data_IF_505573668612
#
_entry.id   IF_505573668612
#
_cell.length_a   1.000
_cell.length_b   1.000
_cell.length_c   1.000
_cell.angle_alpha   90.00
_cell.angle_beta   90.00
_cell.angle_gamma   90.00
#
_symmetry.space_group_name_H-M   'P 1'
#
loop_
_entity.id
_entity.type
_entity.pdbx_description
1 polymer ?
#
# COMPACT_ATOMS: atom_id res chain seq x y z
N UNK A 1 -5.00 8.56 11.07
CA UNK A 1 -5.90 9.44 10.20
C UNK A 1 -5.19 10.94 10.41
N UNK A 2 -5.42 10.94 8.82
CA UNK A 2 -4.92 12.46 8.30
C UNK A 2 -6.00 13.29 8.49
N UNK A 3 -5.60 14.67 8.95
CA UNK A 3 -6.59 16.16 8.75
C UNK A 3 -7.12 16.28 7.32
N UNK A 4 -7.59 16.94 7.35
CA UNK A 4 -8.37 18.00 5.68
C UNK A 4 -7.18 18.52 5.01
N UNK A 5 -6.60 19.17 6.50
CA UNK A 5 -5.06 19.95 5.76
C UNK A 5 -4.60 19.53 5.12
N UNK A 6 -3.82 18.24 5.94
CA UNK A 6 -2.89 17.28 5.61
C UNK A 6 -2.98 16.50 3.77
N UNK A 7 -4.30 16.24 4.21
CA UNK A 7 -4.84 16.22 2.26
C UNK A 7 -4.62 17.08 1.85
N UNK A 8 -4.94 18.00 1.87
CA UNK A 8 -4.77 19.15 1.14
C UNK A 8 -3.19 19.40 0.25
N UNK A 9 -3.18 19.52 1.15
CA UNK A 9 -1.00 19.43 1.05
C UNK A 9 -0.56 18.24 0.06
N UNK A 10 -1.17 17.35 0.72
CA UNK A 10 -0.73 16.03 -0.14
C UNK A 10 -1.24 16.35 -1.54
N UNK A 11 -2.05 16.49 -1.56
CA UNK A 11 -3.40 16.59 -3.04
C UNK A 11 -2.53 17.61 -4.12
N UNK A 12 -2.39 18.72 -3.93
CA UNK A 12 -1.84 19.83 -4.60
C UNK A 12 -0.85 19.12 -4.92
N UNK A 13 0.15 18.80 -4.99
CA UNK A 13 1.39 17.94 -5.87
C UNK A 13 1.14 16.99 -7.07
N UNK A 14 -0.01 16.06 -6.56
CA UNK A 14 -0.42 15.27 -7.48
C UNK A 14 -1.78 15.71 -8.44
N UNK A 15 -2.52 17.10 -8.06
CA UNK A 15 -3.14 17.91 -9.45
C UNK A 15 -2.22 18.66 -10.50
N UNK A 16 -0.96 18.96 -10.04
CA UNK A 16 0.08 19.21 -10.62
C UNK A 16 0.59 18.17 -11.66
N UNK A 17 0.76 17.39 -10.96
CA UNK A 17 1.41 16.13 -11.86
C UNK A 17 0.20 15.69 -12.31
N UNK A 18 -1.15 15.70 -12.95
CA UNK A 18 -2.39 15.45 -13.24
C UNK A 18 -2.00 16.41 -14.75
N UNK A 19 -1.92 17.45 -14.47
CA UNK A 19 -1.81 18.75 -16.17
C UNK A 19 -1.30 17.73 -17.02
N UNK A 20 0.00 17.05 -16.92
CA UNK A 20 0.70 16.46 -17.67
C UNK A 20 0.81 14.78 -17.48
N UNK A 21 0.21 14.17 -16.58
CA UNK A 21 0.44 12.93 -16.38
C UNK A 21 -0.97 12.40 -16.36
N UNK A 22 -1.46 10.82 -16.47
CA UNK A 22 -2.39 10.29 -15.53
C UNK A 22 -1.92 9.62 -14.16
N UNK A 23 -2.94 10.16 -13.13
CA UNK A 23 -2.54 10.01 -11.70
C UNK A 23 -3.53 8.89 -11.45
N UNK A 24 -3.18 7.67 -10.72
CA UNK A 24 -3.98 6.87 -10.02
C UNK A 24 -3.76 6.44 -8.59
N UNK A 25 -4.55 6.30 -7.85
CA UNK A 25 -4.54 6.14 -6.61
C UNK A 25 -5.35 5.38 -6.02
N UNK A 26 -4.88 4.41 -4.74
CA UNK A 26 -5.87 3.60 -3.73
C UNK A 26 -5.63 4.19 -2.33
N UNK A 27 -6.72 3.66 -1.88
CA UNK A 27 -7.08 4.22 -0.44
C UNK A 27 -5.49 3.42 0.84
N UNK A 28 -5.11 3.67 1.80
CA UNK A 28 -4.13 2.90 2.71
C UNK A 28 -4.56 2.89 4.29
N UNK A 29 -3.83 2.15 4.73
CA UNK A 29 -4.43 1.90 6.33
C UNK A 29 -4.18 3.38 6.95
N UNK A 30 -3.55 4.20 6.66
CA UNK A 30 -3.16 5.12 7.49
C UNK A 30 -4.57 6.47 6.95
N UNK A 31 -5.13 6.24 5.70
CA UNK A 31 -5.55 7.38 5.28
C UNK A 31 -7.08 8.17 5.29
N UNK A 32 -7.87 7.24 6.32
CA UNK A 32 -9.35 7.18 7.14
C UNK A 32 -9.21 7.11 8.41
N UNK A 33 -10.36 7.25 9.29
CA UNK A 33 -10.70 7.12 10.25
C UNK A 33 -12.17 6.94 10.67
N UNK A 34 -13.02 5.49 10.40
CA UNK A 34 -14.01 4.97 10.30
C UNK A 34 -15.04 5.51 11.33
N UNK A 35 -14.66 5.22 12.47
CA UNK A 35 -15.40 6.02 13.58
C UNK A 35 -15.54 7.54 13.83
N UNK A 36 -14.33 8.11 12.74
CA UNK A 36 -13.91 9.98 13.32
C UNK A 36 -13.62 10.48 14.68
N UNK A 37 -13.10 8.93 14.97
CA UNK A 37 -12.44 9.66 16.59
C UNK A 37 -10.69 9.10 16.08
N UNK A 38 -10.22 10.56 16.37
CA UNK A 38 -8.25 10.61 16.27
C UNK A 38 -8.13 9.29 16.95
N UNK A 39 -7.20 8.49 16.01
CA UNK A 39 -6.13 7.66 16.89
C UNK A 39 -5.15 8.08 17.41
N UNK A 40 -4.72 7.50 17.96
CA UNK A 40 -3.35 7.59 19.13
C UNK A 40 -1.79 7.86 18.71
N UNK A 41 -1.53 9.18 18.25
CA UNK A 41 -0.67 9.04 17.76
C UNK A 41 0.84 9.34 18.47
N UNK A 42 1.66 9.01 18.18
CA UNK A 42 3.56 8.97 18.82
C UNK A 42 3.32 9.13 20.81
N UNK A 43 3.14 7.72 21.24
CA UNK A 43 3.48 7.92 22.75
C UNK A 43 2.35 8.03 23.93
N UNK A 44 1.02 7.42 22.81
CA UNK A 44 -0.36 7.12 23.46
C UNK A 44 -1.61 8.96 23.02
N UNK A 45 -0.61 9.88 22.94
CA UNK A 45 -1.42 10.87 22.76
C UNK A 45 -2.52 11.14 21.85
N UNK A 46 -3.48 11.01 21.98
CA UNK A 46 -4.90 11.24 21.16
C UNK A 46 -5.17 12.33 21.15
N UNK A 47 -5.02 13.37 19.68
CA UNK A 47 -5.34 14.78 19.33
C UNK A 47 -7.22 14.82 19.04
N UNK A 48 -8.00 15.63 20.13
CA UNK A 48 -9.11 15.23 19.98
C UNK A 48 -9.80 16.53 19.00
N UNK A 49 -9.04 17.40 18.69
CA UNK A 49 -9.03 18.57 17.95
C UNK A 49 -8.48 18.62 17.02
N UNK A 50 -7.66 17.68 16.00
CA UNK A 50 -7.58 17.36 15.27
C UNK A 50 -8.87 16.92 14.01
N UNK A 51 -8.94 16.96 12.58
CA UNK A 51 -10.03 17.13 12.09
C UNK A 51 -10.00 15.40 11.21
N UNK A 52 -10.57 14.48 11.72
CA UNK A 52 -10.09 13.02 10.84
C UNK A 52 -11.24 12.93 9.53
N UNK A 53 -10.73 12.14 8.51
CA UNK A 53 -11.73 11.89 7.33
C UNK A 53 -12.15 10.42 7.59
N UNK A 54 -13.94 10.44 7.11
CA UNK A 54 -14.29 8.78 7.17
C UNK A 54 -14.09 8.60 5.92
N UNK A 55 -14.21 6.97 5.23
CA UNK A 55 -14.30 6.68 3.86
C UNK A 55 -14.77 7.35 2.62
N UNK A 56 -16.34 7.89 2.56
CA UNK A 56 -16.98 8.67 1.63
C UNK A 56 -16.46 9.99 1.45
N UNK A 57 -15.49 10.71 2.39
CA UNK A 57 -14.75 11.82 2.07
C UNK A 57 -13.07 11.34 1.35
N UNK A 58 -13.08 10.19 1.89
CA UNK A 58 -12.12 10.01 1.25
C UNK A 58 -11.97 9.47 0.04
N UNK A 59 -13.25 9.01 -0.86
CA UNK A 59 -13.69 8.78 -1.65
C UNK A 59 -13.79 9.92 -2.87
N UNK A 60 -14.21 11.24 -1.88
CA UNK A 60 -14.69 12.25 -2.77
C UNK A 60 -13.15 12.99 -2.97
N UNK A 61 -12.34 12.78 -2.39
CA UNK A 61 -10.83 13.39 -2.74
C UNK A 61 -10.18 12.47 -3.35
N UNK A 62 -9.98 11.32 -3.57
CA UNK A 62 -9.95 10.24 -4.45
C UNK A 62 -10.52 9.81 -5.93
N UNK A 63 -11.50 10.88 -5.87
CA UNK A 63 -12.15 10.92 -7.23
C UNK A 63 -11.48 11.36 -8.46
N UNK A 64 -10.81 12.21 -8.40
CA UNK A 64 -10.39 12.85 -9.78
C UNK A 64 -9.02 11.88 -10.20
N UNK A 65 -8.86 10.64 -9.17
CA UNK A 65 -7.31 10.18 -9.39
C UNK A 65 -7.82 8.55 -9.15
N UNK A 66 -8.34 8.39 -10.29
CA UNK A 66 -8.78 7.47 -10.85
C UNK A 66 -10.37 6.72 -10.64
N UNK A 67 -10.94 6.44 -10.37
CA UNK A 67 -12.70 6.66 -9.85
C UNK A 67 -13.57 7.62 -11.30
N UNK A 68 -12.94 9.05 -11.05
CA UNK A 68 -13.88 9.77 -12.12
C UNK A 68 -13.05 8.92 -13.82
N UNK A 69 -12.47 8.43 -14.37
CA UNK A 69 -11.62 7.87 -15.65
C UNK A 69 -12.26 6.24 -15.47
N UNK A 70 -12.95 5.80 -14.46
CA UNK A 70 -12.63 4.44 -14.46
C UNK A 70 -14.09 3.88 -15.48
N UNK A 71 -13.18 2.58 -15.94
CA UNK A 71 -14.43 1.67 -16.96
C UNK A 71 -15.45 1.04 -16.30
N UNK A 72 -15.42 0.78 -14.87
CA UNK A 72 -16.00 -0.32 -14.19
C UNK A 72 -15.71 -0.02 -12.75
N UNK A 73 -16.32 0.21 -11.68
CA UNK A 73 -16.00 0.25 -10.17
C UNK A 73 -17.33 -0.57 -9.19
N UNK A 74 -16.38 -0.76 -8.37
CA UNK A 74 -17.16 -1.42 -6.98
C UNK A 74 -16.84 -0.92 -6.19
N UNK A 75 -18.10 -0.13 -5.27
CA UNK A 75 -17.88 0.18 -3.74
C UNK A 75 -18.03 -0.20 -2.77
N UNK A 76 -16.58 -0.53 -1.44
CA UNK A 76 -16.49 -1.37 -0.60
C UNK A 76 -17.60 -1.36 -0.07
N UNK A 77 -18.14 -2.40 1.42
CA UNK A 77 -18.70 -1.54 2.05
C UNK A 77 -18.72 -0.50 3.44
N UNK A 78 -17.74 -0.16 3.10
CA UNK A 78 -16.87 1.38 3.63
C UNK A 78 -17.23 2.52 2.78
N UNK A 79 -17.25 1.96 1.87
CA UNK A 79 -17.37 3.24 0.64
C UNK A 79 -16.43 3.55 0.26
N UNK A 80 -15.19 3.00 0.08
CA UNK A 80 -14.09 3.30 -0.54
C UNK A 80 -14.19 2.06 -1.94
N UNK A 81 -13.46 2.92 -2.68
CA UNK A 81 -13.88 2.53 -4.29
C UNK A 81 -12.67 1.93 -4.95
N UNK A 82 -12.99 0.32 -5.24
CA UNK A 82 -11.75 -0.47 -6.25
C UNK A 82 -12.71 -0.02 -7.52
N UNK A 83 -11.33 0.31 -8.36
CA UNK A 83 -11.49 0.28 -10.19
C UNK A 83 -10.89 -0.31 -11.13
N UNK A 84 -11.43 -0.14 -12.29
CA UNK A 84 -10.68 -0.45 -13.52
C UNK A 84 -10.60 0.86 -14.42
N UNK A 85 -9.07 0.97 -14.90
CA UNK A 85 -9.00 1.94 -16.08
C UNK A 85 -8.12 1.54 -17.09
N UNK A 86 -8.26 1.83 -18.44
CA UNK A 86 -7.04 1.71 -19.31
C UNK A 86 -6.26 2.72 -19.47
N UNK A 87 -5.09 2.10 -18.82
CA UNK A 87 -3.83 3.15 -19.51
C UNK A 87 -3.21 2.46 -21.30
N UNK A 88 -3.45 3.68 -21.99
CA UNK A 88 -3.26 3.42 -23.47
C UNK A 88 -3.94 2.05 -24.05
N UNK A 89 -3.59 2.13 -24.95
CA UNK A 89 -4.19 0.78 -25.79
C UNK A 89 -4.20 -0.87 -24.98
N UNK A 90 -3.02 -1.30 -24.74
CA UNK A 90 -2.70 -2.53 -24.28
C UNK A 90 -3.20 -2.84 -22.34
N UNK A 91 -2.51 -1.68 -21.93
CA UNK A 91 -2.34 -2.32 -20.46
C UNK A 91 -4.00 -1.60 -19.27
N UNK A 92 -4.50 -2.36 -18.35
CA UNK A 92 -5.80 -2.19 -17.87
C UNK A 92 -5.08 -2.54 -16.50
N UNK A 93 -5.09 -1.08 -15.62
CA UNK A 93 -4.80 -0.99 -14.13
C UNK A 93 -6.02 -1.68 -13.57
N UNK A 94 -6.05 -2.64 -12.44
CA UNK A 94 -7.00 -3.32 -11.82
C UNK A 94 -6.27 -2.04 -9.96
N UNK A 95 -7.17 -1.54 -9.89
CA UNK A 95 -7.26 -0.70 -8.52
C UNK A 95 -8.07 -1.25 -7.65
N UNK A 96 -7.16 -1.73 -6.34
CA UNK A 96 -8.32 -2.40 -5.74
C UNK A 96 -7.74 -1.83 -4.10
N UNK A 97 -9.28 -1.77 -3.62
CA UNK A 97 -9.69 -1.20 -1.70
C UNK A 97 -9.44 -2.10 -1.24
N UNK A 98 -8.68 -2.85 -0.53
CA UNK A 98 -8.49 -4.02 0.67
C UNK A 98 -8.86 -3.10 1.94
N UNK A 99 -9.56 -2.58 2.36
CA UNK A 99 -9.76 -2.10 2.95
C UNK A 99 -10.27 -3.35 4.67
N UNK A 100 -10.98 -4.34 3.99
CA UNK A 100 -11.68 -5.30 4.76
C UNK A 100 -12.32 -6.41 3.81
N UNK A 101 -12.28 -6.96 4.35
CA UNK A 101 -12.49 -8.52 3.67
C UNK A 101 -14.02 -8.86 4.32
N UNK A 102 -15.26 -7.78 5.03
CA UNK A 102 -15.93 -8.25 5.79
C UNK A 102 -15.88 -8.51 7.48
N UNK A 103 -14.59 -9.62 7.83
CA UNK A 103 -14.31 -10.00 8.95
C UNK A 103 -13.47 -9.42 9.51
N UNK A 104 -13.29 -7.88 9.01
CA UNK A 104 -12.77 -7.06 10.38
C UNK A 104 -10.71 -7.51 10.04
N UNK A 105 -10.56 -7.76 9.04
CA UNK A 105 -8.97 -7.83 8.24
C UNK A 105 -9.30 -7.13 7.00
N UNK A 106 -8.44 -7.11 6.39
CA UNK A 106 -7.50 -6.22 5.16
C UNK A 106 -8.27 -7.90 4.32
N UNK A 107 -8.60 -7.30 3.17
CA UNK A 107 -8.65 -8.34 1.85
C UNK A 107 -10.43 -7.64 1.25
N UNK A 108 -11.09 -8.98 0.50
CA UNK A 108 -12.22 -8.65 0.16
C UNK A 108 -12.75 -9.19 0.15
N UNK A 109 -14.65 -9.19 0.42
CA UNK A 109 -15.40 -9.70 -0.06
C UNK A 109 -16.02 -10.64 -0.66
N UNK A 110 -16.65 -11.38 -0.70
CA UNK A 110 -16.95 -12.60 -1.90
C UNK A 110 -17.36 -11.58 -2.97
N UNK A 111 -18.28 -10.80 -3.01
CA UNK A 111 -18.78 -9.73 -4.27
C UNK A 111 -17.68 -9.26 -4.93
N UNK A 112 -16.83 -8.72 -3.47
CA UNK A 112 -15.93 -8.38 -4.17
C UNK A 112 -14.92 -8.79 -5.36
N UNK A 113 -14.57 -10.41 -4.99
CA UNK A 113 -13.83 -11.01 -5.44
C UNK A 113 -14.83 -11.53 -6.58
N UNK A 114 -15.84 -11.67 -6.85
CA UNK A 114 -16.85 -11.75 -8.14
C UNK A 114 -16.37 -10.66 -8.97
N UNK A 115 -16.42 -9.64 -8.58
CA UNK A 115 -16.62 -8.26 -9.53
C UNK A 115 -14.52 -8.11 -10.35
N UNK A 116 -13.76 -8.42 -9.07
CA UNK A 116 -12.10 -8.87 -9.47
C UNK A 116 -12.38 -9.88 -10.61
N UNK A 117 -12.88 -11.14 -10.32
CA UNK A 117 -12.92 -11.83 -11.37
C UNK A 117 -13.48 -11.43 -12.78
N UNK A 118 -14.49 -11.24 -12.68
CA UNK A 118 -15.37 -10.71 -14.41
C UNK A 118 -14.27 -9.07 -14.49
N UNK A 119 -13.53 -9.21 -14.06
CA UNK A 119 -12.83 -7.56 -14.20
C UNK A 119 -11.38 -8.03 -14.66
N UNK A 120 -11.28 -9.38 -14.60
CA UNK A 120 -9.63 -9.76 -14.82
C UNK A 120 -10.05 -10.37 -16.22
N UNK A 121 -11.25 -11.05 -16.08
CA UNK A 121 -11.59 -11.63 -17.78
C UNK A 121 -12.17 -11.26 -18.20
N UNK A 122 -12.26 -9.84 -18.23
CA UNK A 122 -12.69 -8.64 -18.92
C UNK A 122 -11.58 -8.30 -19.52
N UNK A 123 -10.52 -7.97 -18.91
CA UNK A 123 -9.20 -7.63 -19.73
C UNK A 123 -8.42 -8.88 -20.52
N UNK A 124 -8.86 -9.68 -19.91
CA UNK A 124 -8.35 -11.12 -20.65
C UNK A 124 -8.85 -11.20 -22.34
N UNK A 125 -10.17 -11.54 -22.42
CA UNK A 125 -11.15 -11.47 -23.99
C UNK A 125 -10.80 -9.54 -24.67
N UNK A 126 -10.41 -8.76 -24.15
CA UNK A 126 -9.59 -7.52 -24.61
C UNK A 126 -8.77 -7.52 -25.22
N UNK A 127 -8.11 -8.37 -24.90
CA UNK A 127 -6.42 -9.00 -24.92
C UNK A 127 -5.27 -7.98 -24.03
N UNK A 128 -6.01 -7.52 -23.00
CA UNK A 128 -5.31 -6.19 -22.04
C UNK A 128 -3.95 -6.80 -21.31
N UNK A 129 -2.94 -6.50 -21.07
CA UNK A 129 -2.14 -7.07 -19.75
C UNK A 129 -2.76 -6.40 -18.81
N UNK A 130 -3.61 -6.60 -17.81
CA UNK A 130 -3.63 -6.69 -16.52
C UNK A 130 -2.97 -5.91 -15.43
N UNK A 131 -2.89 -4.99 -14.85
CA UNK A 131 -2.14 -4.80 -13.55
C UNK A 131 -2.92 -4.46 -12.69
N UNK A 132 -2.90 -5.15 -11.47
CA UNK A 132 -3.02 -5.49 -10.07
C UNK A 132 -2.09 -4.10 -9.19
N UNK A 133 -3.04 -3.29 -8.20
CA UNK A 133 -2.37 -2.57 -7.37
C UNK A 133 -3.24 -2.41 -5.97
N UNK A 134 -2.56 -3.08 -4.93
CA UNK A 134 -3.47 -2.98 -3.62
C UNK A 134 -2.76 -2.25 -2.56
N UNK A 135 -3.25 -2.43 -1.38
CA UNK A 135 -2.15 -1.66 -0.25
C UNK A 135 -1.58 -2.60 0.49
N UNK A 136 -2.58 -3.74 1.16
CA UNK A 136 -1.76 -4.79 1.97
C UNK A 136 -0.90 -6.11 1.23
N UNK A 137 0.19 -6.26 1.76
CA UNK A 137 0.50 -7.23 0.37
C UNK A 137 -0.25 -9.18 0.67
N UNK A 138 0.22 -9.69 -0.55
CA UNK A 138 -0.45 -11.07 -0.53
C UNK A 138 0.91 -12.16 -0.05
N UNK A 139 2.26 -11.55 -0.37
CA UNK A 139 3.24 -12.26 0.17
C UNK A 139 4.04 -11.85 0.75
N UNK A 140 4.45 -12.96 2.17
CA UNK A 140 5.16 -11.97 3.54
C UNK A 140 6.57 -12.21 3.00
N UNK A 141 7.33 -11.08 2.44
CA UNK A 141 8.37 -11.09 2.23
C UNK A 141 9.41 -11.09 3.52
N UNK A 142 9.06 -10.54 4.77
CA UNK A 142 9.54 -10.48 5.74
C UNK A 142 8.91 -11.33 6.57
N UNK A 143 9.48 -12.21 7.76
CA UNK A 143 8.78 -12.34 9.04
C UNK A 143 7.86 -12.04 9.44
N UNK A 144 6.22 -12.81 9.52
CA UNK A 144 5.54 -11.62 10.38
C UNK A 144 5.71 -11.90 12.23
N UNK A 145 6.77 -12.46 12.64
CA UNK A 145 7.18 -12.37 13.88
C UNK A 145 8.21 -10.92 14.30
N UNK A 146 8.55 -10.13 12.52
CA UNK A 146 8.88 -8.84 12.91
C UNK A 146 7.53 -7.55 12.91
N UNK A 147 7.32 -8.17 11.71
CA UNK A 147 5.61 -7.03 11.50
C UNK A 147 4.57 -7.23 12.23
N UNK A 148 4.86 -8.78 12.96
CA UNK A 148 2.93 -9.05 13.41
C UNK A 148 2.14 -9.38 12.42
N UNK A 149 2.17 -9.86 11.55
CA UNK A 149 1.05 -10.41 10.51
C UNK A 149 0.21 -9.71 9.98
N UNK A 150 0.11 -7.98 10.67
CA UNK A 150 -0.71 -6.98 10.10
C UNK A 150 -0.46 -6.42 8.89
N UNK A 151 1.07 -6.93 7.86
CA UNK A 151 1.10 -6.41 6.89
C UNK A 151 0.53 -7.16 5.23
N UNK A 152 -0.01 -8.42 5.30
CA UNK A 152 -0.76 -9.19 4.28
C UNK A 152 -1.99 -8.92 4.76
N UNK A 153 -3.20 -9.01 3.79
CA UNK A 153 -4.49 -9.36 3.40
C UNK A 153 -4.60 -10.82 4.32
N UNK A 154 -5.68 -10.56 5.14
CA UNK A 154 -6.61 -11.76 5.69
C UNK A 154 -6.55 -13.03 4.94
N UNK A 155 -6.09 -14.34 5.75
CA UNK A 155 -5.69 -15.65 4.82
C UNK A 155 -5.66 -15.52 3.15
N UNK A 156 -4.29 -14.58 2.93
CA UNK A 156 -3.30 -14.52 2.08
C UNK A 156 -3.24 -15.13 1.08
N UNK A 157 -2.83 -16.44 1.58
CA UNK A 157 -3.12 -17.57 0.64
C UNK A 157 -3.88 -18.21 -0.20
N UNK A 158 -4.93 -18.11 0.34
CA UNK A 158 -6.61 -18.21 -0.30
C UNK A 158 -6.97 -16.89 -0.94
N UNK A 159 -6.50 -15.87 -0.86
CA UNK A 159 -6.60 -14.80 -1.79
C UNK A 159 -5.40 -14.42 -2.63
N UNK A 160 -4.08 -14.99 -2.59
CA UNK A 160 -3.29 -15.16 -3.60
C UNK A 160 -3.46 -16.37 -4.68
N UNK A 161 -3.85 -17.35 -4.26
CA UNK A 161 -4.34 -18.53 -4.89
C UNK A 161 -5.48 -18.17 -6.11
N UNK A 162 -6.78 -17.41 -5.19
CA UNK A 162 -7.78 -16.86 -6.23
C UNK A 162 -7.47 -16.11 -7.20
N UNK A 163 -6.78 -15.40 -6.94
CA UNK A 163 -6.23 -14.23 -7.94
C UNK A 163 -5.54 -14.69 -8.97
N UNK A 164 -4.61 -15.82 -8.65
CA UNK A 164 -3.52 -16.18 -9.15
C UNK A 164 -4.54 -17.13 -10.39
N UNK A 165 -5.44 -18.06 -9.70
CA UNK A 165 -6.12 -18.81 -10.53
C UNK A 165 -6.86 -18.41 -11.48
N UNK A 166 -7.87 -17.31 -11.15
CA UNK A 166 -8.43 -16.06 -11.89
C UNK A 166 -7.68 -15.38 -13.13
N UNK A 167 -6.51 -15.33 -13.56
CA UNK A 167 -5.31 -15.09 -14.31
C UNK A 167 -4.67 -13.85 -13.98
N UNK A 168 -4.53 -13.43 -12.55
CA UNK A 168 -3.74 -12.20 -12.48
C UNK A 168 -2.20 -12.33 -12.57
N UNK A 169 -1.49 -11.91 -13.07
CA UNK A 169 -0.12 -12.18 -13.13
C UNK A 169 1.07 -11.08 -12.29
N UNK A 170 0.39 -9.94 -11.94
CA UNK A 170 0.76 -8.85 -11.66
C UNK A 170 0.34 -8.28 -10.47
N UNK A 171 0.55 -8.00 -9.82
CA UNK A 171 0.03 -7.13 -8.31
C UNK A 171 1.62 -6.52 -7.68
N UNK A 172 1.32 -4.57 -7.90
CA UNK A 172 1.76 -3.78 -7.11
C UNK A 172 1.53 -3.94 -5.57
N UNK A 173 2.13 -3.87 -5.01
CA UNK A 173 1.89 -3.33 -3.16
C UNK A 173 2.48 -2.65 -2.44
N UNK A 174 2.31 -1.73 -1.52
CA UNK A 174 2.92 -1.25 -0.63
C UNK A 174 2.87 -1.56 1.35
N UNK A 175 2.35 -0.87 2.02
CA UNK A 175 2.44 -1.41 3.39
C UNK A 175 3.87 -1.70 4.01
N UNK A 176 4.88 -2.07 3.68
CA UNK A 176 5.67 -2.55 4.42
C UNK A 176 6.70 -1.99 4.16
N UNK A 177 6.84 -0.80 3.80
CA UNK A 177 8.29 0.41 3.18
C UNK A 177 9.41 -0.90 2.87
N UNK A 178 9.07 -1.71 1.93
CA UNK A 178 10.13 -2.72 1.54
C UNK A 178 10.15 -2.79 0.04
N UNK A 179 11.14 -2.61 -0.37
CA UNK A 179 11.25 -2.79 -1.96
C UNK A 179 11.42 -4.17 -1.63
N UNK A 180 10.85 -5.53 -2.73
CA UNK A 180 10.75 -6.38 -3.07
C UNK A 180 10.11 -6.89 -4.40
N UNK A 181 10.54 -8.14 -4.89
CA UNK A 181 10.09 -8.73 -5.83
C UNK A 181 9.65 -10.06 -5.71
N UNK A 182 8.57 -10.54 -5.42
CA UNK A 182 8.06 -12.25 -5.30
C UNK A 182 7.24 -13.15 -5.79
N UNK A 183 6.82 -14.19 -5.98
CA UNK A 183 6.11 -14.87 -6.63
C UNK A 183 5.22 -15.42 -6.17
N UNK A 184 4.22 -15.74 -6.32
CA UNK A 184 3.63 -16.78 -5.47
C UNK A 184 2.84 -18.12 -6.51
N UNK A 185 2.97 -19.41 -6.44
CA UNK A 185 2.18 -20.24 -7.32
C UNK A 185 1.11 -20.97 -6.78
N UNK A 186 0.08 -20.81 -7.08
CA UNK A 186 -1.17 -21.77 -6.17
C UNK A 186 -1.48 -23.31 -6.86
N UNK A 187 -1.84 -24.07 -6.32
CA UNK A 187 -1.87 -25.52 -6.37
C UNK A 187 -2.39 -26.16 -7.80
N UNK A 188 -2.92 -25.08 -8.55
CA UNK A 188 -3.45 -25.45 -9.72
C UNK A 188 -2.29 -25.06 -10.45
N UNK A 189 -1.12 -24.24 -10.57
CA UNK A 189 0.21 -24.25 -10.67
C UNK A 189 -0.09 -22.43 -11.53
N UNK A 190 -0.95 -21.83 -11.45
CA UNK A 190 -0.95 -20.83 -11.63
C UNK A 190 -0.05 -19.24 -10.87
N UNK A 191 0.42 -18.23 -11.86
CA UNK A 191 1.43 -17.65 -10.69
C UNK A 191 1.43 -16.45 -11.03
N UNK A 192 1.25 -16.16 -9.77
CA UNK A 192 0.72 -13.90 -9.60
C UNK A 192 2.58 -13.82 -8.94
N UNK A 193 2.80 -12.34 -9.63
CA UNK A 193 4.53 -11.95 -9.14
C UNK A 193 3.56 -10.51 -8.50
N UNK A 194 4.08 -10.69 -7.20
CA UNK A 194 4.23 -9.11 -6.55
C UNK A 194 5.46 -8.62 -6.58
N UNK A 195 4.78 -7.07 -6.32
CA UNK A 195 6.46 -6.10 -6.44
C UNK A 195 5.93 -4.86 -5.53
N UNK A 196 6.27 -5.29 -4.39
CA UNK A 196 6.21 -4.48 -3.41
C UNK A 196 7.18 -3.50 -3.17
N UNK A 197 6.30 -2.25 -3.00
CA UNK A 197 7.18 -0.84 -3.44
C UNK A 197 7.32 -0.51 -1.75
N UNK A 198 8.79 0.17 -2.01
CA UNK A 198 9.10 0.80 -0.75
C UNK A 198 8.77 2.16 -0.95
N UNK A 199 8.69 2.81 0.80
CA UNK A 199 8.45 4.41 0.71
C UNK A 199 9.37 4.79 0.32
N UNK A 200 8.59 6.45 -0.62
CA UNK A 200 9.42 7.37 -0.65
C UNK A 200 10.21 8.06 0.61
N UNK A 201 9.47 8.19 1.83
CA UNK A 201 9.82 8.91 2.78
C UNK A 201 10.89 7.80 3.76
N UNK A 202 11.18 6.66 3.05
CA UNK A 202 12.22 5.50 3.91
C UNK A 202 13.19 4.94 2.63
N UNK A 203 14.98 4.63 3.80
CA UNK A 203 15.50 5.00 2.66
C UNK A 203 15.44 3.57 1.81
N UNK A 204 15.64 3.26 0.46
CA UNK A 204 16.69 4.63 -0.27
C UNK A 204 15.80 5.43 -1.18
N UNK A 205 14.38 5.69 -0.64
CA UNK A 205 13.44 6.32 -1.10
C UNK A 205 13.46 6.15 -2.77
N UNK A 206 12.60 4.44 -3.26
CA UNK A 206 12.26 3.79 -4.17
C UNK A 206 11.56 4.41 -5.12
N UNK A 207 11.86 4.45 -6.52
CA UNK A 207 10.51 4.91 -7.57
C UNK A 207 10.92 3.88 -8.48
N UNK A 208 10.00 2.97 -8.65
CA UNK A 208 9.24 1.88 -9.39
C UNK A 208 9.14 2.08 -10.75
N UNK A 209 9.21 2.00 -11.63
CA UNK A 209 9.87 2.50 -13.21
C UNK A 209 9.26 1.36 -13.82
N UNK A 210 8.04 0.92 -14.71
CA UNK A 210 7.44 -0.30 -15.47
C UNK A 210 7.47 0.28 -16.66
N UNK A 211 7.92 -1.04 -17.38
CA UNK A 211 7.84 -0.94 -18.85
C UNK A 211 7.31 -1.82 -19.87
N UNK A 212 6.06 -2.18 -20.23
CA UNK A 212 5.26 -3.25 -20.80
C UNK A 212 6.20 -3.87 -21.84
N UNK A 213 6.54 -5.07 -22.20
CA UNK A 213 7.25 -5.86 -22.97
C UNK A 213 6.01 -6.70 -23.70
N UNK A 214 6.48 -7.07 -24.88
CA UNK A 214 5.69 -8.44 -25.36
C UNK A 214 6.32 -10.04 -24.45
N UNK A 215 7.06 -9.90 -23.76
CA UNK A 215 7.59 -10.92 -22.55
C UNK A 215 6.79 -11.01 -21.45
N UNK A 216 6.27 -9.77 -21.44
CA UNK A 216 5.93 -8.90 -19.37
C UNK A 216 6.03 -7.87 -19.07
N UNK A 217 6.26 -7.58 -18.25
CA UNK A 217 6.53 -6.37 -17.23
C UNK A 217 8.18 -6.36 -17.14
N UNK A 218 8.84 -5.33 -17.88
CA UNK A 218 10.38 -4.92 -17.06
C UNK A 218 10.04 -3.91 -15.87
N UNK A 219 10.68 -3.92 -14.70
CA UNK A 219 10.96 -3.26 -13.93
C UNK A 219 12.25 -2.81 -13.40
N UNK A 220 12.29 -1.83 -13.68
CA UNK A 220 13.17 -0.53 -12.86
C UNK A 220 12.65 -0.07 -11.79
N UNK A 221 14.35 -0.13 -10.87
CA UNK A 221 14.03 0.58 -9.52
C UNK A 221 14.89 2.01 -9.44
N UNK A 222 14.62 2.79 -9.47
CA UNK A 222 15.32 4.07 -9.17
C UNK A 222 14.84 4.85 -7.89
N UNK A 223 15.92 5.65 -7.46
CA UNK A 223 15.58 6.86 -6.44
C UNK A 223 15.90 8.01 -6.38
N UNK A 224 14.91 8.64 -5.26
CA UNK A 224 15.10 10.07 -5.72
C UNK A 224 15.94 10.69 -4.72
N UNK A 225 16.46 11.42 -6.08
CA UNK A 225 18.00 12.46 -5.70
C UNK A 225 17.89 13.26 -4.77
N UNK A 226 17.09 14.38 -4.73
CA UNK A 226 17.06 15.16 -3.86
C UNK A 226 15.49 15.87 -3.66
N UNK A 227 15.23 16.46 -2.63
CA UNK A 227 13.99 16.92 -1.72
C UNK A 227 14.12 18.38 -1.12
N UNK A 228 13.22 19.64 -1.61
CA UNK A 228 13.35 20.51 -0.75
C UNK A 228 12.63 20.74 0.61
N UNK A 229 13.27 20.72 1.71
CA UNK A 229 12.99 20.85 2.80
C UNK A 229 13.23 22.62 3.88
N UNK A 230 12.12 22.87 4.26
CA UNK A 230 12.34 23.93 4.97
C UNK A 230 13.30 25.21 3.93
N UNK A 231 12.76 25.13 2.35
CA UNK A 231 13.53 25.91 1.30
C UNK A 231 14.74 25.49 0.62
N UNK A 232 15.60 24.54 1.35
CA UNK A 232 16.74 24.17 1.15
C UNK A 232 16.81 22.72 0.22
N UNK A 233 17.50 22.40 -0.39
CA UNK A 233 18.07 21.60 -1.55
C UNK A 233 18.42 20.61 -0.70
N UNK A 234 18.08 19.01 0.06
CA UNK A 234 18.54 17.94 0.41
C UNK A 234 18.97 16.67 -0.16
N UNK A 235 20.28 16.14 -0.16
CA UNK A 235 20.33 15.32 -0.96
C UNK A 235 19.34 13.98 -0.01
N UNK A 236 18.70 13.26 -1.04
CA UNK A 236 17.63 12.35 -0.21
C UNK A 236 18.31 10.65 0.63
N UNK A 237 19.56 10.35 -0.47
CA UNK A 237 20.36 9.10 0.20
C UNK A 237 20.53 9.32 1.37
N UNK A 238 21.77 10.22 1.48
CA UNK A 238 22.62 10.69 2.94
C UNK A 238 21.36 11.14 4.21
N UNK A 239 20.45 11.63 3.67
CA UNK A 239 19.46 12.13 4.90
C UNK A 239 18.92 10.93 5.18
N UNK A 240 18.14 10.09 4.49
CA UNK A 240 17.74 8.98 4.67
C UNK A 240 18.16 7.59 5.13
N UNK A 241 19.41 7.51 5.06
CA UNK A 241 20.17 6.23 5.21
C UNK A 241 20.93 7.24 6.88
N UNK A 242 20.72 7.77 7.19
CA UNK A 242 21.19 8.89 8.63
C UNK A 242 19.11 8.19 9.41
N UNK A 243 18.63 8.51 8.53
CA UNK A 243 17.30 8.31 9.41
C UNK A 243 17.23 7.05 9.89
N UNK A 244 17.26 6.09 8.78
CA UNK A 244 17.29 4.33 8.45
C UNK A 244 18.54 3.72 9.43
N UNK A 245 19.24 4.41 10.07
CA UNK A 245 20.69 4.07 10.89
C UNK A 245 20.01 4.70 12.03
N UNK A 246 20.12 5.78 12.31
CA UNK A 246 19.19 6.20 13.95
C UNK A 246 18.05 5.52 14.16
N UNK A 247 17.27 4.85 13.48
CA UNK A 247 16.19 4.08 13.54
C UNK A 247 16.40 2.98 14.48
N UNK A 248 17.50 2.05 13.63
CA UNK A 248 17.88 0.66 14.04
C UNK A 248 18.84 0.80 15.31
N UNK A 249 19.72 2.01 15.30
CA UNK A 249 20.58 1.89 16.58
C UNK A 249 19.56 2.07 17.39
N UNK A 250 18.28 2.97 17.83
CA UNK A 250 17.53 2.98 18.91
C UNK A 250 17.01 1.64 19.15
N UNK A 251 16.04 0.35 17.99
CA UNK A 251 16.02 -0.57 18.07
C UNK A 251 17.07 -1.55 18.60
N UNK A 252 18.49 -1.51 18.66
CA UNK A 252 19.25 -2.19 19.24
C UNK A 252 19.86 -1.83 20.62
N UNK A 253 19.60 -0.21 21.05
CA UNK A 253 19.86 0.13 22.23
C UNK A 253 19.17 -0.29 23.10
N UNK A 254 17.58 -0.03 22.47
CA UNK A 254 16.48 -0.59 23.31
C UNK A 254 16.98 -1.87 23.67
N UNK A 255 17.48 -3.45 22.46
CA UNK A 255 17.33 -4.90 22.93
C UNK A 255 18.78 -4.73 24.26
N UNK A 256 19.35 -4.09 24.75
CA UNK A 256 20.45 -3.98 25.83
C UNK A 256 19.74 -3.53 26.98
N UNK A 257 18.67 -3.10 26.82
CA UNK A 257 17.71 -2.98 28.31
C UNK A 257 16.73 -4.27 28.07
N UNK A 258 15.61 -4.27 29.08
CA UNK A 258 15.02 -5.35 29.86
C UNK A 258 14.07 -5.81 28.52
N UNK A 259 13.83 -7.15 28.58
CA UNK A 259 12.81 -7.07 27.30
C UNK A 259 11.45 -7.14 27.28
N UNK A 260 11.24 -6.34 28.66
CA UNK A 260 9.74 -5.39 28.52
C UNK A 260 10.02 -3.96 27.87
N UNK A 261 11.31 -3.67 28.68
CA UNK A 261 11.37 -2.48 27.96
C UNK A 261 11.25 -1.97 26.44
N UNK A 262 12.20 -3.28 26.19
CA UNK A 262 11.82 -3.34 24.82
C UNK A 262 10.57 -3.38 24.10
N UNK A 263 10.16 -4.33 24.51
CA UNK A 263 8.80 -4.21 23.80
C UNK A 263 7.99 -3.25 23.72
N UNK A 264 8.02 -2.65 24.39
CA UNK A 264 7.27 -1.13 25.02
C UNK A 264 7.85 -0.30 24.05
N UNK A 265 9.54 -0.10 23.84
CA UNK A 265 9.53 0.40 22.83
C UNK A 265 9.46 0.08 21.23
N UNK A 266 9.50 -1.23 20.93
CA UNK A 266 9.06 -1.52 19.38
C UNK A 266 7.29 -1.18 19.14
N UNK A 267 6.75 -1.63 20.44
CA UNK A 267 5.19 -0.94 20.59
C UNK A 267 5.13 0.25 20.37
N UNK A 268 5.91 1.66 20.61
CA UNK A 268 5.71 2.49 20.17
C UNK A 268 6.11 2.84 19.13
N UNK A 269 6.75 2.22 18.56
CA UNK A 269 7.16 2.32 17.22
C UNK A 269 6.42 1.72 16.21
N UNK A 270 5.21 1.11 16.98
CA UNK A 270 4.14 0.63 15.94
C UNK A 270 4.93 -0.89 15.43
N UNK A 271 5.95 -1.60 16.03
CA UNK A 271 6.14 -3.14 16.08
C UNK A 271 5.57 -3.66 16.78
N UNK A 272 5.63 -5.20 16.91
CA UNK A 272 5.27 -5.99 17.86
C UNK A 272 5.93 -6.18 18.56
N UNK A 273 5.90 -5.33 19.58
CA UNK A 273 6.95 -5.86 20.67
C UNK A 273 6.48 -6.85 21.39
N UNK A 274 4.84 -7.19 21.80
CA UNK A 274 4.74 -8.57 22.58
C UNK A 274 5.41 -9.78 21.86
N UNK A 275 5.37 -9.97 20.46
CA UNK A 275 5.90 -11.13 20.32
C UNK A 275 7.45 -10.89 19.86
N UNK A 276 8.26 -9.93 19.92
CA UNK A 276 9.69 -9.62 19.94
C UNK A 276 9.80 -10.55 21.36
N UNK A 277 9.52 -10.16 22.80
CA UNK A 277 9.49 -10.81 24.23
C UNK A 277 10.10 -12.38 24.03
N UNK A 278 10.23 -12.97 23.01
CA UNK A 278 9.99 -14.35 23.44
C UNK A 278 11.07 -14.64 21.95
N UNK A 279 11.74 -13.96 21.52
CA UNK A 279 12.63 -14.28 20.95
C UNK A 279 14.18 -13.47 21.81
#
# INVERSE_FOLDING_TARGET
CSSSEAFSSFFSPLYKLKESKKVYVITATHDWCCDRNPRKFRGNAIYHDVPVMGHEELRDYYFDFGPNDADSEFITHLGTCSYTVDIGENVRLLALNDDQNGKGKAGFSEEHFQWIEQQIKKAEADGKILIGMEHHLLIAHISPLIFGGSTCVGDREYVASRLADAGLKYMFVGHSHIQCIDSFTSEAGNTITEVNVGSLVGYPAPIVNVTVCDEGLKIDVDTVDSFIFEGEEIEAKPYLEKHATDFIDRVFEGALISKSEFAERLTAMQMNGEKMKNL
#
